data_IF_256209495083
#
_entry.id   IF_256209495083
#
_cell.length_a   1.000
_cell.length_b   1.000
_cell.length_c   1.000
_cell.angle_alpha   90.00
_cell.angle_beta   90.00
_cell.angle_gamma   90.00
#
_symmetry.space_group_name_H-M   'P 1'
#
loop_
_entity.id
_entity.type
_entity.pdbx_description
1 polymer ?
#
# COMPACT_ATOMS: atom_id res chain seq x y z
N UNK A 1 5.89 -28.08 43.46
CA UNK A 1 5.42 -28.21 42.27
C UNK A 1 6.26 -27.43 40.84
N UNK A 2 6.71 -27.86 39.94
CA UNK A 2 7.95 -26.72 39.19
C UNK A 2 7.27 -26.62 37.96
N UNK A 3 7.41 -25.31 37.59
CA UNK A 3 6.65 -24.71 36.73
C UNK A 3 7.55 -24.81 35.16
N UNK A 4 6.33 -25.25 34.58
CA UNK A 4 6.69 -25.66 33.18
C UNK A 4 6.21 -24.09 32.18
N UNK A 5 6.47 -23.70 31.10
CA UNK A 5 5.84 -22.81 30.40
C UNK A 5 5.03 -23.61 29.71
N UNK A 6 3.83 -22.86 28.92
CA UNK A 6 2.95 -23.32 28.29
C UNK A 6 3.19 -22.97 26.72
N UNK A 7 4.03 -23.75 26.23
CA UNK A 7 4.70 -23.30 24.90
C UNK A 7 3.89 -24.52 24.09
N UNK A 8 2.84 -23.37 23.03
CA UNK A 8 1.97 -24.00 21.69
C UNK A 8 3.42 -24.14 20.59
N UNK A 9 2.64 -25.74 19.83
CA UNK A 9 3.71 -26.00 18.71
C UNK A 9 2.55 -25.40 17.23
N UNK A 10 2.75 -24.51 16.56
CA UNK A 10 2.09 -24.08 15.52
C UNK A 10 2.86 -25.04 13.76
N UNK A 11 1.93 -25.42 13.28
CA UNK A 11 2.33 -26.50 12.02
C UNK A 11 2.43 -25.55 10.26
N UNK A 12 1.62 -24.44 10.86
CA UNK A 12 1.73 -23.40 9.53
C UNK A 12 2.89 -22.17 9.89
N UNK A 13 3.03 -21.86 9.17
CA UNK A 13 4.32 -20.15 8.54
C UNK A 13 2.93 -19.26 8.14
N UNK A 14 2.72 -18.04 8.41
CA UNK A 14 2.32 -16.73 7.64
C UNK A 14 3.24 -16.82 6.36
N UNK A 15 2.93 -16.29 5.29
CA UNK A 15 3.49 -16.19 3.84
C UNK A 15 4.39 -14.90 3.98
N UNK A 16 5.77 -14.76 2.97
CA UNK A 16 6.12 -13.89 2.93
C UNK A 16 5.80 -13.23 1.99
N UNK A 17 6.34 -11.55 2.13
CA UNK A 17 5.88 -10.68 0.82
C UNK A 17 7.27 -9.71 0.86
N UNK A 18 7.98 -9.79 -0.14
CA UNK A 18 9.12 -8.35 -0.50
C UNK A 18 8.49 -7.71 -1.84
N UNK A 19 8.60 -6.43 -1.64
CA UNK A 19 7.90 -5.30 -2.34
C UNK A 19 9.13 -3.59 -2.06
N UNK A 20 8.96 -3.05 -2.95
CA UNK A 20 9.58 -2.02 -3.23
C UNK A 20 11.20 -2.12 -4.13
N UNK A 21 11.15 -0.87 -4.78
CA UNK A 21 12.39 -0.92 -5.80
C UNK A 21 13.37 -0.48 -4.97
N UNK A 22 13.77 0.98 -4.52
CA UNK A 22 14.99 1.30 -4.34
C UNK A 22 15.44 0.64 -2.78
N UNK A 23 14.33 0.75 -1.88
CA UNK A 23 14.59 -0.28 -0.53
C UNK A 23 13.34 -1.05 -0.19
N UNK A 24 13.82 -2.11 -0.65
CA UNK A 24 12.90 -3.49 -0.35
C UNK A 24 12.51 -3.18 1.07
N UNK A 25 11.12 -3.99 1.40
CA UNK A 25 10.54 -4.30 2.56
C UNK A 25 9.78 -5.76 2.35
N UNK A 26 10.42 -6.59 3.41
CA UNK A 26 9.70 -7.69 3.39
C UNK A 26 9.07 -8.00 5.00
N UNK A 27 7.47 -8.60 4.78
CA UNK A 27 6.61 -8.98 5.56
C UNK A 27 6.10 -10.05 5.89
N UNK A 28 5.62 -10.38 6.84
CA UNK A 28 5.12 -11.73 7.41
C UNK A 28 6.60 -12.51 7.69
N UNK A 29 5.84 -14.33 7.70
CA UNK A 29 7.36 -15.13 7.67
C UNK A 29 6.80 -15.68 9.26
N UNK A 30 5.79 -15.37 10.12
CA UNK A 30 5.51 -15.82 11.77
C UNK A 30 5.21 -17.04 11.48
N UNK A 31 5.84 -17.78 12.68
CA UNK A 31 5.22 -18.96 13.06
C UNK A 31 4.20 -19.15 14.12
N UNK A 32 4.26 -18.28 15.18
CA UNK A 32 3.81 -18.19 15.99
C UNK A 32 2.49 -16.76 16.13
N UNK A 33 1.88 -16.94 17.44
CA UNK A 33 1.15 -15.72 17.51
C UNK A 33 1.82 -14.58 17.59
N UNK A 34 1.22 -13.45 17.41
CA UNK A 34 1.29 -11.89 17.61
C UNK A 34 2.17 -11.65 18.94
N UNK A 35 3.81 -11.51 18.76
CA UNK A 35 4.84 -10.94 19.51
C UNK A 35 5.37 -12.76 20.96
N UNK A 36 4.67 -13.18 20.10
CA UNK A 36 4.62 -14.57 21.17
C UNK A 36 6.15 -15.39 21.11
N UNK A 37 7.23 -14.31 20.83
CA UNK A 37 8.79 -14.64 20.22
C UNK A 37 9.23 -15.82 21.47
N UNK A 38 8.81 -15.93 22.34
CA UNK A 38 9.41 -16.87 23.09
C UNK A 38 8.71 -18.46 22.72
N UNK A 39 7.85 -18.69 21.97
CA UNK A 39 7.57 -19.72 21.37
C UNK A 39 7.30 -19.89 20.17
N UNK A 40 8.00 -18.96 19.11
CA UNK A 40 8.63 -19.09 17.42
C UNK A 40 9.04 -17.75 17.36
N UNK A 41 9.06 -17.23 15.93
CA UNK A 41 9.81 -16.49 14.88
C UNK A 41 8.94 -15.51 14.89
N UNK A 42 9.48 -13.85 14.96
CA UNK A 42 8.78 -13.06 14.00
C UNK A 42 9.71 -12.32 13.37
N UNK A 43 10.33 -12.27 11.62
CA UNK A 43 11.68 -12.21 11.23
C UNK A 43 11.42 -11.03 11.00
N UNK A 44 10.12 -10.50 10.72
CA UNK A 44 9.79 -9.17 10.26
C UNK A 44 9.03 -7.99 11.19
N UNK A 45 9.47 -7.24 11.40
CA UNK A 45 8.35 -6.26 11.86
C UNK A 45 7.32 -5.92 11.95
N UNK A 46 6.26 -5.69 12.20
CA UNK A 46 5.03 -5.00 11.53
C UNK A 46 5.29 -3.34 11.13
N UNK A 47 4.45 -3.51 9.50
CA UNK A 47 5.21 -2.31 8.61
C UNK A 47 3.99 -1.51 8.73
N UNK A 48 3.80 0.15 9.15
CA UNK A 48 2.96 0.82 9.02
C UNK A 48 3.07 1.78 7.72
N UNK A 49 2.23 1.97 7.04
CA UNK A 49 2.78 2.71 5.66
C UNK A 49 1.18 4.16 6.05
N UNK A 50 2.27 5.11 5.76
CA UNK A 50 1.09 6.71 5.91
C UNK A 50 0.74 6.52 4.50
N UNK A 51 -0.74 7.18 4.74
CA UNK A 51 -1.32 7.35 3.59
C UNK A 51 -1.08 8.48 2.77
N UNK A 52 -1.04 9.11 1.65
CA UNK A 52 -1.20 10.49 0.77
C UNK A 52 -2.05 10.42 -0.31
N UNK A 53 -3.06 10.99 -0.56
CA UNK A 53 -4.06 11.04 -1.44
C UNK A 53 -3.42 12.11 -2.80
N UNK A 54 -4.20 11.84 -4.11
CA UNK A 54 -3.71 12.30 -5.17
C UNK A 54 -4.43 13.57 -5.55
N UNK A 55 -5.10 13.85 -4.58
CA UNK A 55 -5.99 14.82 -4.54
C UNK A 55 -6.03 15.59 -2.78
N UNK A 56 -6.21 16.96 -2.90
CA UNK A 56 -6.83 17.20 -1.37
C UNK A 56 -7.70 17.15 -0.99
N UNK A 57 -7.68 16.64 0.69
CA UNK A 57 -8.96 16.11 1.18
C UNK A 57 -9.87 17.42 1.71
N UNK A 58 -11.35 17.03 0.71
CA UNK A 58 -12.19 17.62 0.97
C UNK A 58 -13.19 17.70 2.49
N UNK A 59 -13.02 16.92 3.44
CA UNK A 59 -13.70 16.67 4.81
C UNK A 59 -12.80 16.03 5.95
N UNK A 60 -11.25 16.10 5.88
CA UNK A 60 -10.23 15.71 6.70
C UNK A 60 -10.73 16.69 8.34
N UNK A 61 -10.60 15.91 9.25
CA UNK A 61 -10.37 17.02 10.49
C UNK A 61 -9.38 17.71 10.60
N UNK A 62 -10.03 18.86 10.97
CA UNK A 62 -8.93 20.36 11.05
C UNK A 62 -7.78 19.92 11.41
N UNK A 63 -7.16 19.57 12.31
CA UNK A 63 -5.92 18.57 13.56
C UNK A 63 -4.97 18.42 12.07
N UNK A 64 -5.47 17.74 10.93
CA UNK A 64 -4.89 17.00 10.02
C UNK A 64 -4.30 18.37 9.27
N UNK A 65 -4.81 19.34 9.11
CA UNK A 65 -4.37 20.64 8.21
C UNK A 65 -2.85 21.18 8.85
N UNK A 66 -2.86 21.07 10.09
CA UNK A 66 -2.14 21.75 11.05
C UNK A 66 -0.52 20.60 10.78
N UNK A 67 -0.74 19.79 10.02
CA UNK A 67 0.14 18.63 9.89
C UNK A 67 0.50 18.52 8.15
N UNK A 68 -0.86 18.71 7.27
CA UNK A 68 -0.57 18.43 6.05
C UNK A 68 -0.85 19.56 5.01
N UNK A 69 -1.10 20.64 5.34
CA UNK A 69 -2.19 21.47 5.05
C UNK A 69 -1.26 22.47 3.66
N UNK A 70 0.33 22.18 4.24
CA UNK A 70 0.79 22.74 3.31
C UNK A 70 1.08 21.98 1.87
N UNK A 71 1.02 20.84 2.05
CA UNK A 71 1.44 19.46 1.15
C UNK A 71 0.24 18.57 0.44
N UNK A 72 -0.94 19.38 0.82
CA UNK A 72 -2.58 18.70 0.58
C UNK A 72 -2.70 18.98 -1.65
N UNK A 73 -2.01 20.27 -1.95
CA UNK A 73 -1.90 20.48 -3.45
C UNK A 73 -0.87 19.82 -4.38
N UNK A 74 0.23 18.97 -3.46
CA UNK A 74 1.39 18.54 -4.09
C UNK A 74 1.35 16.77 -3.46
N UNK A 75 0.91 15.85 -4.20
CA UNK A 75 0.93 14.67 -3.54
C UNK A 75 2.63 14.35 -3.79
N UNK A 76 3.37 14.74 -4.30
CA UNK A 76 4.79 14.57 -4.22
C UNK A 76 5.24 15.06 -3.08
N UNK A 77 5.25 16.55 -3.14
CA UNK A 77 5.49 16.79 -1.72
C UNK A 77 4.92 16.13 -0.34
N UNK A 78 3.77 15.89 -0.60
CA UNK A 78 3.37 15.41 0.56
C UNK A 78 3.82 13.65 0.84
N UNK A 79 4.53 12.60 -0.21
CA UNK A 79 4.63 11.22 -0.39
C UNK A 79 6.40 11.69 0.55
N UNK A 80 7.20 12.57 0.04
CA UNK A 80 8.49 13.43 0.69
C UNK A 80 8.39 13.52 2.02
N UNK A 81 7.13 14.45 2.36
CA UNK A 81 6.83 15.06 3.75
C UNK A 81 7.08 13.37 4.69
N UNK A 82 5.97 12.60 4.38
CA UNK A 82 6.03 11.74 4.91
C UNK A 82 6.79 10.46 5.65
N UNK A 83 7.76 10.38 3.93
CA UNK A 83 9.26 9.91 4.36
C UNK A 83 10.37 10.72 5.43
N UNK A 84 10.37 12.00 4.95
CA UNK A 84 11.47 12.81 5.41
C UNK A 84 11.59 13.68 6.64
N UNK A 85 10.38 14.21 7.47
CA UNK A 85 9.73 14.17 8.57
C UNK A 85 8.78 12.90 9.43
N UNK A 86 8.03 12.42 8.86
CA UNK A 86 7.40 11.54 9.68
C UNK A 86 8.38 9.92 9.59
N UNK A 87 9.42 9.61 8.91
CA UNK A 87 10.07 9.03 8.24
C UNK A 87 9.22 7.64 8.37
N UNK A 88 8.19 7.44 7.58
CA UNK A 88 7.45 6.54 7.13
C UNK A 88 8.27 5.75 6.39
N UNK A 89 8.62 4.37 6.37
CA UNK A 89 8.61 2.79 6.00
C UNK A 89 8.21 2.64 4.64
N UNK A 90 7.01 2.56 4.43
CA UNK A 90 6.35 3.18 3.05
C UNK A 90 5.41 3.67 3.14
N UNK A 91 4.39 3.92 1.89
CA UNK A 91 3.57 4.96 1.31
C UNK A 91 2.16 3.78 1.07
N UNK A 92 1.50 4.19 1.50
CA UNK A 92 0.19 4.27 1.07
C UNK A 92 -0.63 5.11 -0.23
N UNK A 93 -0.78 5.01 -1.99
CA UNK A 93 -1.08 6.21 -1.94
C UNK A 93 -2.71 5.84 -2.43
N UNK A 94 -3.40 6.91 -2.35
CA UNK A 94 -4.78 6.65 -2.15
C UNK A 94 -5.35 6.99 -3.65
N UNK A 95 -5.74 6.76 -4.26
CA UNK A 95 -6.34 7.40 -5.92
C UNK A 95 -7.67 8.21 -5.36
N UNK A 96 -8.14 9.00 -4.67
CA UNK A 96 -8.99 9.73 -4.27
C UNK A 96 -10.23 10.43 -5.45
N UNK A 97 -9.16 10.87 -6.04
CA UNK A 97 -9.69 11.57 -7.36
C UNK A 97 -10.10 11.05 -8.89
N UNK A 98 -9.57 9.41 -8.51
CA UNK A 98 -10.54 8.71 -9.73
C UNK A 98 -11.43 8.11 -9.53
N UNK A 99 -12.51 8.74 -8.35
CA UNK A 99 -13.75 8.66 -7.99
C UNK A 99 -14.75 9.14 -9.41
N UNK A 100 -15.22 8.01 -9.88
CA UNK A 100 -16.95 8.75 -10.62
C UNK A 100 -17.53 9.40 -10.05
N UNK A 101 -18.13 9.90 -9.11
CA UNK A 101 -18.61 10.34 -8.40
C UNK A 101 -18.03 12.04 -7.92
N UNK A 102 -17.05 12.03 -8.13
CA UNK A 102 -15.87 12.93 -7.44
C UNK A 102 -15.26 13.79 -8.64
N UNK A 103 -13.79 13.72 -8.48
CA UNK A 103 -13.50 13.96 -9.63
C UNK A 103 -13.10 13.29 -11.12
N UNK A 104 -13.25 12.20 -10.96
CA UNK A 104 -13.56 11.31 -12.60
C UNK A 104 -12.15 11.19 -12.67
N UNK A 105 -11.22 11.98 -12.41
CA UNK A 105 -9.88 11.60 -13.36
C UNK A 105 -9.63 10.55 -13.94
N UNK A 106 -8.99 10.46 -15.25
CA UNK A 106 -8.83 9.56 -16.14
C UNK A 106 -7.52 8.32 -15.36
N UNK A 107 -7.63 7.13 -15.71
CA UNK A 107 -6.86 6.10 -15.68
C UNK A 107 -5.15 6.92 -16.34
N UNK A 108 -5.35 7.83 -16.83
CA UNK A 108 -3.63 8.12 -17.35
C UNK A 108 -3.27 8.96 -16.43
N UNK A 109 -4.26 9.86 -16.11
CA UNK A 109 -3.68 10.67 -15.02
C UNK A 109 -3.72 9.76 -13.74
N UNK A 110 -4.41 9.36 -13.56
CA UNK A 110 -3.78 8.84 -12.24
C UNK A 110 -2.74 8.07 -12.42
N UNK A 111 -2.05 7.38 -13.50
CA UNK A 111 -0.66 6.64 -13.51
C UNK A 111 -0.04 7.73 -13.34
N UNK A 112 0.04 9.18 -13.97
CA UNK A 112 1.09 9.26 -14.11
C UNK A 112 1.48 10.19 -12.95
N UNK A 113 0.69 10.45 -11.80
CA UNK A 113 0.67 10.87 -10.15
C UNK A 113 1.25 10.14 -9.34
N UNK A 114 0.95 8.81 -10.08
CA UNK A 114 2.10 7.68 -9.01
C UNK A 114 3.35 7.32 -9.78
N UNK A 115 3.23 7.20 -11.35
CA UNK A 115 4.83 7.43 -11.55
C UNK A 115 5.48 8.79 -10.62
N UNK A 116 5.25 9.78 -10.47
CA UNK A 116 5.97 10.81 -10.26
C UNK A 116 5.87 11.04 -8.51
N UNK A 117 5.12 9.86 -8.00
CA UNK A 117 5.57 9.73 -6.28
C UNK A 117 6.47 8.38 -6.30
N UNK A 118 6.21 7.64 -6.98
CA UNK A 118 7.23 6.10 -7.30
C UNK A 118 8.82 6.70 -7.42
N UNK A 119 8.84 7.79 -8.21
CA UNK A 119 10.53 8.48 -8.84
C UNK A 119 10.80 9.29 -7.32
N UNK A 120 9.65 9.69 -6.99
CA UNK A 120 10.25 10.85 -5.78
C UNK A 120 10.72 10.53 -4.72
N UNK A 121 10.21 9.22 -4.14
CA UNK A 121 10.71 8.09 -2.89
C UNK A 121 11.36 7.52 -3.10
N UNK A 122 11.96 6.93 -2.29
CA UNK A 122 12.93 5.33 -1.92
C UNK A 122 12.21 4.54 -1.33
N UNK A 123 11.01 4.95 -0.41
CA UNK A 123 10.39 3.53 0.46
C UNK A 123 9.42 2.59 -0.77
N UNK A 124 8.81 1.44 -0.34
CA UNK A 124 7.94 0.85 -0.69
C UNK A 124 6.56 1.59 -1.05
N UNK A 125 5.87 1.14 -2.15
CA UNK A 125 4.73 2.06 -2.40
C UNK A 125 3.60 0.98 -2.76
N UNK A 126 2.38 1.67 -2.19
CA UNK A 126 0.86 0.83 -2.12
C UNK A 126 0.50 1.45 -3.20
N UNK A 127 -0.54 1.21 -3.98
CA UNK A 127 -1.60 2.15 -4.37
C UNK A 127 -2.95 1.26 -4.64
N UNK A 128 -3.83 2.64 -3.75
CA UNK A 128 -5.17 1.73 -3.27
C UNK A 128 -5.68 2.83 -4.22
N UNK A 129 -6.94 2.06 -4.91
CA UNK A 129 -8.14 2.67 -6.05
C UNK A 129 -8.90 3.09 -5.24
N UNK A 130 -10.47 3.41 -5.31
CA UNK A 130 -11.65 4.01 -5.11
C UNK A 130 -12.43 2.97 -4.16
N UNK A 131 -11.88 1.99 -4.91
CA UNK A 131 -13.15 0.78 -4.64
C UNK A 131 -14.34 0.83 -5.33
N UNK A 132 -14.12 1.36 -6.24
CA UNK A 132 -15.22 1.29 -7.80
C UNK A 132 -14.87 0.07 -8.61
N UNK A 133 -15.84 -0.87 -8.44
CA UNK A 133 -14.76 -2.25 -9.10
C UNK A 133 -14.55 -2.20 -10.44
N UNK A 134 -14.92 -1.36 -11.68
CA UNK A 134 -14.91 -1.23 -12.72
C UNK A 134 -14.09 -0.18 -12.95
N UNK A 135 -13.89 1.01 -12.62
CA UNK A 135 -12.73 2.24 -12.32
C UNK A 135 -11.46 1.86 -11.77
N UNK A 136 -11.13 1.10 -10.99
CA UNK A 136 -9.99 0.63 -10.32
C UNK A 136 -9.64 -0.38 -11.21
N UNK A 137 -10.52 -1.63 -11.74
CA UNK A 137 -9.69 -2.17 -12.67
C UNK A 137 -8.99 -1.82 -14.23
N UNK A 138 -9.52 -0.50 -14.80
CA UNK A 138 -8.68 0.62 -15.86
C UNK A 138 -8.06 1.24 -15.41
N UNK A 139 -7.58 2.00 -14.33
CA UNK A 139 -7.13 2.75 -13.53
C UNK A 139 -5.59 1.68 -12.93
N UNK A 140 -5.73 0.47 -12.21
CA UNK A 140 -4.63 -0.05 -11.72
C UNK A 140 -3.79 -1.03 -13.12
N UNK A 141 -4.61 -0.73 -13.88
CA UNK A 141 -4.09 -1.37 -15.12
C UNK A 141 -3.02 -0.34 -15.83
N UNK A 142 -3.13 0.87 -16.31
CA UNK A 142 -2.40 1.93 -16.19
C UNK A 142 -1.63 2.17 -14.92
N UNK A 143 -1.72 2.07 -14.21
CA UNK A 143 -0.69 2.72 -12.82
C UNK A 143 0.44 1.16 -12.97
N UNK A 144 -0.46 0.03 -12.88
CA UNK A 144 1.15 -1.00 -13.14
C UNK A 144 1.86 -0.88 -14.82
N UNK A 145 1.23 -0.09 -15.62
CA UNK A 145 1.68 -0.06 -16.71
C UNK A 145 3.10 1.22 -16.59
N UNK A 146 2.69 2.19 -15.94
CA UNK A 146 3.35 3.32 -16.10
C UNK A 146 4.62 2.97 -14.76
N UNK A 147 4.37 2.19 -14.27
CA UNK A 147 5.13 1.90 -12.59
C UNK A 147 5.58 0.30 -13.05
N UNK A 148 6.02 0.09 -14.72
CA UNK A 148 6.50 -1.07 -14.83
C UNK A 148 7.91 -2.04 -14.36
N UNK A 149 8.80 -0.62 -14.03
CA UNK A 149 10.29 -1.25 -13.48
C UNK A 149 10.23 -1.22 -11.90
N UNK A 150 9.15 -0.52 -11.48
CA UNK A 150 9.04 -0.46 -9.70
C UNK A 150 8.59 -1.81 -9.21
N UNK A 151 8.87 -1.90 -7.99
CA UNK A 151 7.84 -3.10 -7.69
C UNK A 151 6.99 -2.32 -6.16
N UNK A 152 5.62 -2.30 -7.02
CA UNK A 152 4.71 -1.75 -6.27
C UNK A 152 3.31 -2.74 -5.88
N UNK A 153 3.41 -2.71 -4.99
CA UNK A 153 1.77 -3.27 -4.66
C UNK A 153 -0.03 -2.15 -5.35
N UNK A 154 -0.34 -3.24 -5.58
CA UNK A 154 -1.73 -2.24 -6.90
C UNK A 154 -2.88 -3.31 -5.66
N UNK A 155 -4.45 -2.22 -5.65
CA UNK A 155 -5.59 -2.71 -5.34
C UNK A 155 -6.49 -1.65 -5.12
N UNK A 156 -7.77 -1.93 -4.83
CA UNK A 156 -7.88 -3.23 -4.02
C UNK A 156 -8.74 -4.39 -4.88
N UNK A 157 -8.14 -5.60 -5.08
CA UNK A 157 -9.15 -6.68 -5.34
C UNK A 157 -10.53 -7.03 -4.80
N UNK A 158 -11.20 -7.44 -5.09
CA UNK A 158 -12.83 -7.41 -4.43
C UNK A 158 -12.92 -8.47 -5.22
N UNK A 159 -14.19 -9.50 -4.75
CA UNK A 159 -14.95 -10.45 -5.55
C UNK A 159 -15.10 -10.11 -6.69
N UNK A 160 -15.89 -9.28 -7.28
CA UNK A 160 -15.74 -8.77 -8.69
C UNK A 160 -15.07 -8.69 -9.53
N UNK A 161 -13.86 -8.04 -8.76
CA UNK A 161 -13.04 -7.34 -9.86
C UNK A 161 -11.53 -8.04 -9.95
N UNK A 162 -11.29 -8.99 -8.98
CA UNK A 162 -9.97 -9.54 -8.53
C UNK A 162 -9.56 -10.43 -9.70
N UNK A 163 -10.28 -10.48 -10.35
CA UNK A 163 -9.52 -11.07 -11.54
C UNK A 163 -9.01 -10.31 -12.83
N UNK A 164 -9.47 -9.14 -12.78
CA UNK A 164 -8.83 -8.16 -13.79
C UNK A 164 -7.40 -7.73 -12.81
N UNK A 165 -7.53 -7.16 -11.64
CA UNK A 165 -6.89 -7.00 -10.63
C UNK A 165 -5.24 -7.95 -10.72
N UNK A 166 -5.94 -9.14 -10.30
CA UNK A 166 -4.86 -10.45 -10.66
C UNK A 166 -4.06 -10.23 -11.69
N UNK A 167 -4.64 -10.35 -13.13
CA UNK A 167 -4.29 -10.88 -14.14
C UNK A 167 -3.38 -9.22 -14.28
N UNK A 168 -3.86 -8.19 -13.86
CA UNK A 168 -2.93 -6.89 -14.40
C UNK A 168 -1.71 -7.34 -13.37
N UNK A 169 -1.63 -7.40 -12.27
CA UNK A 169 -0.57 -7.76 -11.06
C UNK A 169 0.20 -8.77 -11.46
N UNK A 170 0.15 -10.15 -12.12
CA UNK A 170 0.66 -10.96 -13.08
C UNK A 170 1.69 -10.20 -14.14
N UNK A 171 0.80 -9.83 -14.93
CA UNK A 171 1.09 -9.19 -16.11
C UNK A 171 2.51 -8.22 -15.90
N UNK A 172 2.42 -7.66 -14.84
CA UNK A 172 3.39 -6.25 -14.53
C UNK A 172 4.40 -6.97 -13.78
N UNK A 173 4.03 -7.80 -13.08
CA UNK A 173 5.20 -8.60 -12.43
C UNK A 173 5.01 -7.46 -11.00
N UNK A 174 3.96 -6.81 -10.71
CA UNK A 174 2.94 -6.56 -9.11
C UNK A 174 2.67 -7.70 -8.43
N UNK A 175 2.40 -7.14 -7.04
CA UNK A 175 1.83 -7.55 -5.69
C UNK A 175 0.28 -6.95 -5.71
N UNK A 176 -1.22 -7.99 -5.99
CA UNK A 176 -2.21 -7.52 -5.56
C UNK A 176 -2.07 -7.12 -4.45
N UNK A 177 -3.42 -6.17 -3.75
CA UNK A 177 -3.84 -6.70 -2.48
C UNK A 177 -5.16 -6.63 -2.48
N UNK A 178 -5.27 -7.74 -1.73
CA UNK A 178 -7.20 -8.37 -1.47
C UNK A 178 -7.45 -7.54 -0.23
N UNK A 179 -9.10 -7.17 -0.77
CA UNK A 179 -9.18 -6.73 0.42
C UNK A 179 -10.40 -7.65 1.07
N UNK A 180 -10.37 -7.99 2.25
CA UNK A 180 -10.55 -9.11 2.99
C UNK A 180 -12.02 -8.75 2.92
N UNK A 181 -12.82 -10.10 2.71
CA UNK A 181 -14.28 -10.14 2.74
C UNK A 181 -14.41 -9.45 4.20
#
# INVERSE_FOLDING_TARGET
MDYSDPIDSYTGTIGTLSFGHKKQITIGGEDCLSFYTFEGKMPHKPLVALEVWDMAPDNWPKILNDIYGDVYEDPVKWARKCVEEFKARAISIKLASTDPNGLGRSPEEAAQVVKKMVEAVDVPIIVYGTGNLEKDAEVMKKVAEASAESDIIIGPAQEDNYKAITATALGYKKKSLDRPR
#
